data_IF_106024894032
#
_entry.id   IF_106024894032
#
_cell.length_a   1.000
_cell.length_b   1.000
_cell.length_c   1.000
_cell.angle_alpha   90.00
_cell.angle_beta   90.00
_cell.angle_gamma   90.00
#
_symmetry.space_group_name_H-M   'P 1'
#
loop_
_entity.id
_entity.type
_entity.pdbx_description
1 polymer ?
#
# COMPACT_ATOMS: atom_id res chain seq x y z
N UNK A 1 -13.62 -11.22 -18.67
CA UNK A 1 -12.43 -11.23 -17.84
C UNK A 1 -11.29 -10.31 -18.30
N UNK A 2 -10.62 -10.25 -17.49
CA UNK A 2 -8.91 -9.27 -18.13
C UNK A 2 -8.07 -10.48 -18.45
N UNK A 3 -7.41 -10.40 -19.36
CA UNK A 3 -6.28 -11.06 -20.00
C UNK A 3 -5.02 -10.53 -18.82
N UNK A 4 -4.23 -11.57 -19.42
CA UNK A 4 -3.00 -11.72 -18.91
C UNK A 4 -2.34 -10.12 -19.18
N UNK A 5 -2.40 -9.77 -20.52
CA UNK A 5 -1.31 -8.42 -20.72
C UNK A 5 -2.08 -7.52 -19.42
N UNK A 6 -3.12 -7.38 -19.60
CA UNK A 6 -3.95 -6.49 -18.30
C UNK A 6 -3.32 -6.80 -17.27
N UNK A 7 -3.14 -7.38 -16.69
CA UNK A 7 -2.41 -7.55 -15.17
C UNK A 7 -1.34 -7.06 -15.02
N UNK A 8 -0.59 -7.70 -16.06
CA UNK A 8 0.74 -7.19 -16.31
C UNK A 8 1.00 -5.79 -15.90
N UNK A 9 0.48 -5.40 -16.73
CA UNK A 9 0.38 -3.87 -17.04
C UNK A 9 0.47 -2.92 -15.92
N UNK A 10 -1.00 -3.64 -15.28
CA UNK A 10 -1.28 -3.06 -13.66
C UNK A 10 -0.51 -3.11 -12.86
N UNK A 11 0.17 -4.27 -12.79
CA UNK A 11 1.00 -4.75 -11.84
C UNK A 11 1.93 -4.01 -11.63
N UNK A 12 2.89 -3.27 -12.79
CA UNK A 12 4.40 -2.20 -13.47
C UNK A 12 3.55 -0.84 -13.25
N UNK A 13 2.05 -0.47 -13.09
CA UNK A 13 1.90 0.77 -12.91
C UNK A 13 1.55 1.05 -11.36
N UNK A 14 1.15 -0.55 -10.73
CA UNK A 14 0.79 -0.23 -9.27
C UNK A 14 2.28 -0.35 -8.62
N UNK A 15 3.25 -0.75 -8.92
CA UNK A 15 4.76 -1.12 -8.47
C UNK A 15 5.37 0.72 -8.54
N UNK A 16 5.35 1.17 -9.79
CA UNK A 16 5.96 2.35 -10.34
C UNK A 16 5.03 3.67 -8.72
N UNK A 17 4.00 3.96 -8.96
CA UNK A 17 3.20 4.55 -8.50
C UNK A 17 3.47 4.27 -6.44
N UNK A 18 4.13 3.27 -6.47
CA UNK A 18 4.89 3.34 -4.73
C UNK A 18 6.22 3.57 -5.07
N UNK A 19 6.60 3.54 -6.09
CA UNK A 19 8.35 3.89 -6.06
C UNK A 19 8.92 2.64 -6.01
N UNK A 20 7.95 1.42 -6.61
CA UNK A 20 9.17 0.76 -6.61
C UNK A 20 9.38 0.34 -8.38
N UNK A 21 10.39 -0.64 -8.45
CA UNK A 21 10.50 -1.04 -9.52
C UNK A 21 10.09 -2.32 -10.45
N UNK A 22 8.62 -2.54 -11.27
CA UNK A 22 8.11 -3.66 -11.59
C UNK A 22 9.76 -4.79 -11.91
N UNK A 23 9.12 -5.58 -11.38
CA UNK A 23 10.57 -6.82 -11.48
C UNK A 23 9.91 -7.33 -12.97
N UNK A 24 10.94 -7.67 -14.23
CA UNK A 24 10.66 -8.04 -15.37
C UNK A 24 10.87 -9.43 -15.39
N UNK A 25 9.53 -9.92 -15.79
CA UNK A 25 9.51 -11.38 -16.03
C UNK A 25 10.18 -12.81 -15.97
N UNK A 26 9.71 -13.29 -14.85
CA UNK A 26 9.96 -14.28 -14.11
C UNK A 26 9.90 -15.46 -14.66
N UNK A 27 9.42 -15.53 -15.71
CA UNK A 27 8.73 -16.95 -16.59
C UNK A 27 10.37 -18.01 -16.90
N UNK A 28 11.30 -17.85 -16.44
CA UNK A 28 12.44 -18.95 -16.23
C UNK A 28 13.10 -18.94 -15.40
N UNK A 29 12.73 -18.90 -13.92
CA UNK A 29 13.54 -18.65 -12.72
C UNK A 29 12.95 -19.39 -11.53
N UNK A 30 14.34 -20.32 -10.73
CA UNK A 30 13.44 -21.03 -9.92
C UNK A 30 12.90 -20.16 -8.80
N UNK A 31 13.06 -18.73 -8.72
CA UNK A 31 12.93 -18.00 -7.68
C UNK A 31 11.91 -17.11 -8.12
N UNK A 32 10.69 -17.53 -7.34
CA UNK A 32 9.57 -16.58 -7.46
C UNK A 32 9.69 -14.94 -7.30
N UNK A 33 9.79 -14.48 -8.58
CA UNK A 33 9.69 -13.04 -8.41
C UNK A 33 9.08 -12.65 -7.74
N UNK A 34 8.86 -11.69 -6.78
CA UNK A 34 7.87 -10.89 -6.69
C UNK A 34 7.46 -9.56 -7.43
N UNK A 35 6.35 -9.27 -7.44
CA UNK A 35 6.29 -8.28 -8.58
C UNK A 35 7.10 -6.77 -8.40
N UNK A 36 7.53 -6.48 -7.97
CA UNK A 36 8.00 -5.49 -7.76
C UNK A 36 9.37 -5.01 -6.34
N UNK A 37 10.33 -4.26 -6.47
CA UNK A 37 11.58 -3.94 -5.47
C UNK A 37 11.98 -2.79 -5.87
N UNK A 38 12.71 -2.13 -4.77
CA UNK A 38 13.30 -1.28 -4.53
C UNK A 38 14.77 -1.80 -3.51
N UNK A 39 15.95 -0.70 -3.44
CA UNK A 39 16.86 -1.87 -2.43
C UNK A 39 16.55 -2.37 -1.39
N UNK A 40 15.48 -1.86 -0.51
CA UNK A 40 15.40 -1.42 1.01
C UNK A 40 13.57 -2.57 0.55
N UNK A 41 12.87 -2.61 -0.17
CA UNK A 41 11.67 -3.37 -0.22
C UNK A 41 11.06 -3.98 -1.05
N UNK A 42 10.51 -5.01 -1.02
CA UNK A 42 10.03 -6.15 -1.81
C UNK A 42 8.73 -6.59 -1.65
N UNK A 43 7.66 -6.16 -2.67
CA UNK A 43 6.45 -5.79 -2.91
C UNK A 43 5.86 -6.99 -3.39
N UNK A 44 4.79 -8.05 -3.26
CA UNK A 44 3.84 -9.07 -4.10
C UNK A 44 2.59 -7.68 -3.69
N UNK A 45 1.79 -8.10 -4.95
CA UNK A 45 0.47 -7.43 -5.54
C UNK A 45 -0.58 -8.29 -5.59
N UNK A 46 -1.53 -8.32 -5.06
CA UNK A 46 -2.83 -8.88 -5.15
C UNK A 46 -3.74 -7.75 -5.71
N UNK A 47 -4.44 -8.54 -6.71
CA UNK A 47 -5.54 -7.82 -6.98
C UNK A 47 -7.04 -8.51 -7.55
N UNK A 48 -8.38 -7.60 -7.23
CA UNK A 48 -9.30 -8.28 -7.24
C UNK A 48 -10.71 -7.37 -7.92
N UNK A 49 -11.20 -7.87 -8.94
CA UNK A 49 -12.40 -7.42 -9.18
C UNK A 49 -13.34 -7.94 -8.09
N UNK A 50 -13.35 -8.49 -7.50
CA UNK A 50 -14.51 -8.20 -6.27
C UNK A 50 -14.50 -7.29 -5.29
N UNK A 51 -15.55 -7.47 -4.47
CA UNK A 51 -15.80 -6.55 -3.21
C UNK A 51 -15.05 -7.12 -2.04
N UNK A 52 -14.29 -8.36 -2.02
CA UNK A 52 -13.91 -8.82 -1.05
C UNK A 52 -12.12 -9.89 -1.30
N UNK A 53 -11.34 -9.63 -0.82
CA UNK A 53 -9.76 -10.31 -1.13
C UNK A 53 -9.64 -11.21 -0.05
N UNK A 54 -9.00 -12.68 0.01
CA UNK A 54 -8.58 -13.59 0.74
C UNK A 54 -6.69 -12.95 0.61
N UNK A 55 -6.02 -13.09 1.56
CA UNK A 55 -5.17 -13.00 1.93
C UNK A 55 -4.14 -14.35 2.49
N UNK A 56 -3.85 -15.15 1.60
CA UNK A 56 -3.35 -16.42 2.16
C UNK A 56 -1.82 -16.43 2.86
N UNK A 57 -1.76 -16.85 3.90
CA UNK A 57 -0.98 -16.67 5.24
C UNK A 57 0.30 -17.55 4.43
N UNK A 58 0.32 -18.49 3.36
CA UNK A 58 1.60 -18.90 2.88
C UNK A 58 2.28 -17.71 2.04
N UNK A 59 1.41 -17.21 1.22
CA UNK A 59 1.87 -15.71 0.57
C UNK A 59 2.27 -14.91 1.58
N UNK A 60 2.45 -14.74 2.59
CA UNK A 60 2.60 -13.76 3.47
C UNK A 60 3.91 -14.22 3.47
N UNK A 61 4.14 -15.42 4.14
CA UNK A 61 5.44 -16.34 4.78
C UNK A 61 6.35 -16.53 3.16
N UNK A 62 5.95 -16.92 2.32
CA UNK A 62 6.94 -16.95 0.25
C UNK A 62 7.29 -15.57 0.59
N UNK A 63 6.74 -14.60 0.75
CA UNK A 63 7.03 -12.99 0.43
C UNK A 63 8.18 -12.56 1.80
N UNK A 64 7.74 -12.97 2.58
CA UNK A 64 8.95 -12.85 3.96
C UNK A 64 10.36 -13.32 3.49
N UNK A 65 10.03 -15.11 3.52
CA UNK A 65 11.38 -15.65 2.88
C UNK A 65 11.80 -14.81 1.80
N UNK A 66 11.42 -14.77 0.39
CA UNK A 66 11.97 -13.75 -0.75
C UNK A 66 12.61 -12.88 -0.20
N UNK A 67 12.29 -12.14 0.82
CA UNK A 67 11.96 -10.77 1.50
C UNK A 67 13.65 -10.61 2.18
N UNK A 68 13.92 -12.21 3.22
CA UNK A 68 14.79 -12.07 3.91
C UNK A 68 15.89 -12.16 3.30
N UNK A 69 16.17 -13.46 2.16
CA UNK A 69 16.73 -13.79 1.10
C UNK A 69 17.83 -12.78 0.80
N UNK A 70 17.07 -11.24 0.17
CA UNK A 70 17.23 -10.48 -0.62
C UNK A 70 17.63 -9.28 0.20
N UNK A 71 17.71 -9.63 2.01
CA UNK A 71 17.94 -8.42 2.68
C UNK A 71 17.28 -7.12 2.06
N UNK A 72 15.48 -7.39 2.01
CA UNK A 72 15.03 -6.26 2.33
C UNK A 72 13.58 -6.90 3.27
N UNK A 73 12.63 -5.86 2.82
CA UNK A 73 11.74 -5.51 4.17
C UNK A 73 10.60 -5.95 3.13
N UNK A 74 9.42 -6.74 3.74
CA UNK A 74 8.51 -7.37 3.00
C UNK A 74 7.26 -6.44 2.93
N UNK A 75 6.39 -6.45 1.64
CA UNK A 75 5.41 -5.43 1.60
C UNK A 75 4.58 -6.17 0.44
N UNK A 76 2.84 -6.17 1.35
CA UNK A 76 1.86 -7.19 0.30
C UNK A 76 1.36 -5.63 -0.05
N UNK A 77 0.74 -5.72 -1.60
CA UNK A 77 0.13 -4.88 -1.78
C UNK A 77 -1.42 -5.39 -2.36
N UNK A 78 -2.74 -4.82 -1.97
CA UNK A 78 -3.36 -5.31 -2.24
C UNK A 78 -4.94 -3.96 -2.84
N UNK A 79 -4.81 -4.31 -4.31
CA UNK A 79 -5.68 -3.54 -5.00
C UNK A 79 -6.91 -3.84 -5.58
N UNK A 80 -8.11 -3.32 -5.43
CA UNK A 80 -9.73 -3.71 -5.65
C UNK A 80 -9.85 -2.79 -6.63
N UNK A 81 -9.75 -3.76 -8.13
CA UNK A 81 -9.75 -2.73 -9.16
C UNK A 81 -11.11 -1.85 -9.65
N UNK A 82 -12.51 -2.37 -9.08
CA UNK A 82 -13.33 -1.50 -9.42
C UNK A 82 -13.49 -0.33 -8.40
N UNK A 83 -12.39 0.04 -7.86
CA UNK A 83 -12.14 1.53 -7.22
C UNK A 83 -10.83 1.77 -8.02
N UNK A 84 -9.96 1.01 -8.06
CA UNK A 84 -8.32 1.37 -8.72
C UNK A 84 -7.58 1.39 -6.96
N UNK A 85 -8.40 1.65 -5.95
CA UNK A 85 -8.00 1.60 -4.59
C UNK A 85 -6.54 0.67 -4.56
N UNK A 86 -5.32 1.12 -3.97
CA UNK A 86 -4.07 0.09 -3.67
C UNK A 86 -4.39 0.45 -2.09
N UNK A 87 -4.09 -0.47 -1.38
CA UNK A 87 -3.61 -1.23 0.14
C UNK A 87 -2.30 -1.61 0.44
N UNK A 88 -1.30 -0.89 1.53
CA UNK A 88 -0.38 -1.95 1.69
C UNK A 88 -0.29 -2.28 3.26
N UNK A 89 0.47 -3.75 3.02
CA UNK A 89 0.08 -4.20 4.33
C UNK A 89 1.70 -4.39 4.57
N UNK A 90 2.26 -3.71 5.66
CA UNK A 90 3.61 -4.58 6.62
C UNK A 90 3.45 -4.59 7.84
N UNK A 91 4.31 -5.69 8.46
CA UNK A 91 4.33 -6.14 9.98
C UNK A 91 4.61 -4.63 10.75
N UNK A 92 4.05 -4.52 11.81
CA UNK A 92 3.90 -3.57 12.81
C UNK A 92 6.00 -3.18 13.22
N UNK A 93 6.74 -3.84 13.24
CA UNK A 93 7.79 -4.03 13.17
C UNK A 93 8.33 -3.39 12.17
N UNK A 94 7.98 -3.77 11.11
CA UNK A 94 8.84 -3.23 10.27
C UNK A 94 8.29 -1.59 9.17
N UNK A 95 6.76 -1.38 9.62
CA UNK A 95 6.43 -0.30 9.44
C UNK A 95 6.99 1.26 9.47
N UNK A 96 7.34 1.50 9.92
CA UNK A 96 8.56 2.61 10.23
C UNK A 96 9.20 2.81 9.02
N UNK A 97 9.86 1.73 9.14
CA UNK A 97 10.84 1.27 7.64
C UNK A 97 10.54 1.26 6.51
N UNK A 98 9.67 0.83 6.24
CA UNK A 98 9.02 0.61 5.10
C UNK A 98 8.51 1.63 4.03
N UNK A 99 7.89 2.40 5.38
CA UNK A 99 7.34 4.30 5.09
C UNK A 99 8.19 5.27 4.52
N UNK A 100 9.50 4.87 4.69
CA UNK A 100 10.45 5.23 4.32
C UNK A 100 11.25 5.50 2.69
N UNK A 101 10.59 4.47 3.01
CA UNK A 101 11.31 3.15 1.54
C UNK A 101 10.16 3.52 0.13
N UNK A 102 9.01 4.14 0.55
CA UNK A 102 7.93 3.48 -0.07
C UNK A 102 7.60 5.29 -0.68
N UNK A 103 7.20 5.99 -2.21
CA UNK A 103 6.97 6.45 -2.40
C UNK A 103 6.31 6.58 -3.12
N UNK A 104 4.98 7.47 -1.94
CA UNK A 104 3.75 7.58 -2.74
C UNK A 104 3.02 8.50 -3.99
N UNK A 105 2.71 8.19 -4.86
CA UNK A 105 2.08 9.43 -5.76
C UNK A 105 2.99 9.22 -6.66
N UNK A 106 3.08 10.56 -6.97
CA UNK A 106 3.52 11.06 -8.23
C UNK A 106 4.86 11.47 -8.76
N UNK A 107 5.90 11.34 -7.57
CA UNK A 107 6.98 11.77 -7.68
C UNK A 107 7.75 11.54 -8.94
N UNK A 108 7.14 10.04 -9.64
CA UNK A 108 7.69 9.30 -10.51
C UNK A 108 8.44 10.42 -12.11
N UNK A 109 7.35 10.79 -12.31
CA UNK A 109 7.30 11.04 -13.98
C UNK A 109 8.05 12.66 -13.92
N UNK A 110 8.03 13.52 -12.84
CA UNK A 110 8.33 14.70 -12.89
C UNK A 110 8.64 15.10 -11.62
N UNK A 111 9.41 14.64 -11.29
CA UNK A 111 9.39 14.86 -9.30
C UNK A 111 9.54 16.38 -9.20
N UNK A 112 9.92 16.98 -9.53
CA UNK A 112 10.39 18.38 -9.63
C UNK A 112 9.10 19.49 -10.44
N UNK A 113 8.65 19.19 -10.92
CA UNK A 113 7.71 19.95 -11.72
C UNK A 113 6.55 20.01 -10.99
N UNK A 114 6.59 18.86 -10.29
CA UNK A 114 5.04 18.43 -9.20
C UNK A 114 4.72 19.00 -7.83
N UNK A 115 6.02 18.70 -7.68
CA UNK A 115 6.55 18.73 -5.91
C UNK A 115 5.68 20.26 -5.97
N UNK A 116 6.13 21.66 -6.65
CA UNK A 116 5.43 22.79 -6.16
C UNK A 116 4.28 23.01 -6.40
N UNK A 117 3.35 22.81 -7.03
CA UNK A 117 2.40 22.90 -7.57
C UNK A 117 1.33 21.67 -6.84
N UNK A 118 1.63 20.78 -6.54
CA UNK A 118 1.30 20.01 -5.67
C UNK A 118 1.02 20.33 -4.33
N UNK A 119 2.13 20.52 -3.37
CA UNK A 119 1.92 21.03 -2.74
C UNK A 119 0.83 22.48 -2.10
N UNK A 120 0.71 23.06 -2.82
CA UNK A 120 -0.38 24.50 -3.35
C UNK A 120 -1.91 23.65 -3.13
N UNK A 121 -2.14 22.24 -4.35
CA UNK A 121 -3.08 21.94 -4.54
C UNK A 121 -3.57 21.20 -2.94
N UNK A 122 -2.45 20.58 -2.37
CA UNK A 122 -2.76 19.61 -1.22
C UNK A 122 -3.27 21.02 -0.08
N UNK A 123 -2.67 22.05 -0.11
CA UNK A 123 -3.01 23.21 0.80
C UNK A 123 -4.22 23.33 0.59
N UNK A 124 -4.74 23.38 -0.46
CA UNK A 124 -6.35 23.81 -1.07
C UNK A 124 -7.29 22.64 -0.45
N UNK A 125 -6.91 22.03 -0.23
CA UNK A 125 -7.64 20.50 -0.31
C UNK A 125 -7.54 20.07 1.26
N UNK A 126 -6.65 20.97 2.16
CA UNK A 126 -6.34 20.60 3.01
C UNK A 126 -8.15 20.91 4.04
N UNK A 127 -8.95 21.75 3.44
CA UNK A 127 -10.17 21.73 4.30
C UNK A 127 -11.48 21.02 4.65
N UNK A 128 -11.10 19.75 3.56
CA UNK A 128 -12.28 18.57 3.43
C UNK A 128 -11.53 17.76 4.35
N UNK A 129 -9.88 17.32 4.63
CA UNK A 129 -9.46 16.54 5.63
C UNK A 129 -9.64 16.94 6.76
N UNK A 130 -9.61 18.32 6.79
CA UNK A 130 -9.52 18.58 8.84
C UNK A 130 -11.22 18.11 9.18
N UNK A 131 -12.13 18.38 7.74
CA UNK A 131 -13.52 18.31 8.66
C UNK A 131 -14.04 16.59 8.64
N UNK A 132 -12.46 15.81 8.00
CA UNK A 132 -12.74 14.21 8.39
C UNK A 132 -11.98 14.13 9.23
N UNK A 133 -10.71 14.86 9.89
CA UNK A 133 -10.58 14.87 11.06
C UNK A 133 -11.34 14.98 12.33
N UNK A 134 -11.70 15.76 11.88
CA UNK A 134 -13.11 16.49 13.15
C UNK A 134 -14.15 15.49 13.62
N UNK A 135 -14.72 14.91 12.25
CA UNK A 135 -15.03 13.62 12.07
C UNK A 135 -14.52 12.13 12.94
N UNK A 136 -13.47 11.94 12.96
CA UNK A 136 -12.50 11.17 13.44
C UNK A 136 -12.27 11.08 15.00
N UNK A 137 -12.35 12.25 15.66
CA UNK A 137 -12.07 12.95 16.69
C UNK A 137 -13.36 12.77 17.47
N UNK A 138 -14.79 13.44 16.84
CA UNK A 138 -16.07 13.11 17.36
C UNK A 138 -16.12 11.53 17.40
N UNK A 139 -16.04 10.47 16.49
CA UNK A 139 -15.96 9.80 16.52
C UNK A 139 -15.53 8.63 17.61
N UNK A 140 -13.94 8.98 18.11
CA UNK A 140 -13.36 8.46 19.23
C UNK A 140 -13.57 9.28 20.44
N UNK A 141 -14.00 10.38 20.66
CA UNK A 141 -14.22 10.86 21.65
C UNK A 141 -15.55 10.06 22.35
N UNK A 142 -17.07 10.10 21.52
CA UNK A 142 -17.89 9.01 21.97
C UNK A 142 -18.33 7.73 21.67
N UNK A 143 -16.99 7.49 21.55
CA UNK A 143 -16.48 5.61 21.62
C UNK A 143 -15.67 5.77 23.22
N UNK A 144 -15.03 6.69 23.38
CA UNK A 144 -14.11 6.60 24.89
C UNK A 144 -15.62 6.50 25.77
N UNK A 145 -16.02 7.30 25.47
CA UNK A 145 -17.62 8.05 26.45
C UNK A 145 -17.95 6.79 26.99
N UNK A 146 -18.25 5.71 25.68
CA UNK A 146 -19.06 4.37 25.94
C UNK A 146 -18.23 3.65 26.95
N UNK A 147 -17.01 3.73 26.25
CA UNK A 147 -16.30 2.68 27.23
C UNK A 147 -16.04 3.15 28.49
N UNK A 148 -16.37 4.28 28.96
CA UNK A 148 -16.19 4.89 30.42
C UNK A 148 -17.42 4.58 31.15
N UNK A 149 -18.69 4.57 30.08
CA UNK A 149 -20.35 4.58 31.06
C UNK A 149 -19.48 2.79 31.67
N UNK A 150 -19.53 2.23 30.36
CA UNK A 150 -19.51 0.70 30.46
C UNK A 150 -18.54 0.05 31.67
N UNK A 151 -17.50 0.86 31.86
CA UNK A 151 -16.75 0.42 32.86
C UNK A 151 -16.90 0.79 34.42
N UNK A 152 -17.75 1.86 34.07
CA UNK A 152 -18.51 2.82 35.57
C UNK A 152 -19.64 1.57 36.03
N UNK A 153 -20.03 0.83 35.38
CA UNK A 153 -21.05 -0.26 35.46
C UNK A 153 -20.36 -1.20 36.34
N UNK A 154 -19.29 -1.72 36.22
CA UNK A 154 -18.66 -2.96 37.10
C UNK A 154 -18.08 -2.28 38.03
#
# INVERSE_FOLDING_TARGET
SRGTKFYRKNEEEVMQSIGLKPTKNSGAGWVEKEDGQNDFVICQLKSTDAKSISVKLQDIHTLEYNASVSHKLPVFAIQFLSTGEVWLMAKPTDFAEVSKYITTGVCNVSGELLDGERINTRAKAKKPVRSSISSREAFNNETKKKYEKENKAW
#
